data_IF_416950357779
#
_entry.id   IF_416950357779
#
_cell.length_a   1.000
_cell.length_b   1.000
_cell.length_c   1.000
_cell.angle_alpha   90.00
_cell.angle_beta   90.00
_cell.angle_gamma   90.00
#
_symmetry.space_group_name_H-M   'P 1'
#
loop_
_entity.id
_entity.type
_entity.pdbx_description
1 polymer ?
#
# COMPACT_ATOMS: atom_id res chain seq x y z
N UNK A 1 -19.11 19.58 5.89
CA UNK A 1 -18.14 18.59 5.31
C UNK A 1 -17.04 18.53 5.50
N UNK A 2 -16.50 17.46 5.69
CA UNK A 2 -14.88 17.37 5.77
C UNK A 2 -13.68 17.68 4.71
N UNK A 3 -13.08 19.10 4.90
CA UNK A 3 -12.20 19.61 4.01
C UNK A 3 -11.18 18.34 3.94
N UNK A 4 -10.94 17.54 4.30
CA UNK A 4 -10.02 16.41 4.33
C UNK A 4 -10.23 15.31 3.38
N UNK A 5 -11.79 15.11 3.32
CA UNK A 5 -12.31 14.09 2.61
C UNK A 5 -12.23 14.36 1.66
N UNK A 6 -12.90 15.84 1.16
CA UNK A 6 -13.20 16.55 -0.29
C UNK A 6 -11.86 16.45 -0.88
N UNK A 7 -10.80 16.77 -0.59
CA UNK A 7 -9.57 16.80 -1.03
C UNK A 7 -9.38 15.56 -1.10
N UNK A 8 -9.42 14.19 -0.40
CA UNK A 8 -8.72 12.72 -0.95
C UNK A 8 -9.92 12.35 -1.97
N UNK A 9 -10.94 12.75 -2.21
CA UNK A 9 -12.40 12.44 -3.12
C UNK A 9 -11.63 12.83 -4.51
N UNK A 10 -10.60 13.98 -4.57
CA UNK A 10 -10.15 15.20 -5.96
C UNK A 10 -8.98 14.28 -6.39
N UNK A 11 -8.51 12.51 -5.36
CA UNK A 11 -7.24 12.51 -6.04
C UNK A 11 -7.41 11.22 -6.79
N UNK A 12 -6.99 11.16 -7.85
CA UNK A 12 -7.10 10.15 -8.73
C UNK A 12 -6.77 8.95 -8.05
N UNK A 13 -7.45 8.47 -8.78
CA UNK A 13 -7.01 6.45 -7.66
C UNK A 13 -7.91 5.40 -8.04
N UNK A 14 -7.57 4.01 -8.28
CA UNK A 14 -8.33 3.06 -8.56
C UNK A 14 -8.34 2.69 -6.83
N UNK A 15 -7.89 2.62 -5.53
CA UNK A 15 -7.87 2.35 -4.30
C UNK A 15 -9.28 2.69 -3.69
N UNK A 16 -10.16 3.47 -4.26
CA UNK A 16 -10.91 4.10 -3.61
C UNK A 16 -11.75 3.29 -2.68
N UNK A 17 -12.31 2.16 -2.50
CA UNK A 17 -12.94 1.39 -1.59
C UNK A 17 -12.34 1.31 -0.23
N UNK A 18 -11.08 0.72 -0.39
CA UNK A 18 -9.64 0.55 0.74
C UNK A 18 -9.88 1.25 1.86
N UNK A 19 -10.18 2.82 1.33
CA UNK A 19 -9.59 3.62 2.91
C UNK A 19 -10.36 3.10 4.14
N UNK A 20 -11.38 2.30 4.28
CA UNK A 20 -11.67 1.95 5.51
C UNK A 20 -10.99 0.90 6.06
N UNK A 21 -10.90 -0.16 5.26
CA UNK A 21 -9.49 -0.77 5.29
C UNK A 21 -8.31 -0.13 6.21
N UNK A 22 -7.68 0.73 5.26
CA UNK A 22 -7.03 1.38 5.37
C UNK A 22 -6.75 1.80 6.75
N UNK A 23 -7.59 2.36 7.22
CA UNK A 23 -7.58 3.03 8.56
C UNK A 23 -8.08 1.91 9.78
N UNK A 24 -8.56 1.32 9.28
CA UNK A 24 -9.19 -0.25 10.51
C UNK A 24 -7.84 -1.09 11.20
N UNK A 25 -6.89 -1.17 9.83
CA UNK A 25 -5.29 -1.68 9.85
C UNK A 25 -4.46 -1.02 10.50
N UNK A 26 -4.36 0.47 10.30
CA UNK A 26 -3.87 1.23 10.91
C UNK A 26 -4.11 1.53 12.49
N UNK A 27 -5.10 1.73 13.01
CA UNK A 27 -5.72 1.26 14.12
C UNK A 27 -5.57 0.61 14.90
N UNK A 28 -5.61 -0.52 14.48
CA UNK A 28 -5.52 -2.02 14.90
C UNK A 28 -3.95 -2.34 15.33
N UNK A 29 -3.11 -1.92 14.25
CA UNK A 29 -1.65 -2.49 14.14
C UNK A 29 -0.81 -1.26 15.14
N UNK A 30 -1.35 -0.41 15.06
CA UNK A 30 -0.82 0.65 15.96
C UNK A 30 1.04 0.73 15.38
N UNK A 31 1.15 0.77 13.82
CA UNK A 31 1.95 0.91 13.47
C UNK A 31 3.28 1.86 13.68
N UNK A 32 4.58 1.68 13.58
CA UNK A 32 5.60 2.27 13.63
C UNK A 32 5.86 3.11 12.68
N UNK A 33 6.34 1.91 11.42
CA UNK A 33 6.46 2.27 10.01
C UNK A 33 5.41 1.84 9.33
N UNK A 34 5.02 2.27 7.94
CA UNK A 34 4.30 1.84 6.84
C UNK A 34 5.09 2.21 5.76
N UNK A 35 5.38 1.47 4.68
CA UNK A 35 6.15 1.52 3.65
C UNK A 35 4.88 1.12 2.28
N UNK A 36 4.95 2.25 1.59
CA UNK A 36 4.00 2.04 0.47
C UNK A 36 4.43 2.11 -1.22
N UNK A 37 5.15 1.30 -1.80
CA UNK A 37 5.97 1.09 -2.86
C UNK A 37 4.87 1.60 -3.97
N UNK A 38 5.12 2.44 -4.59
CA UNK A 38 3.85 2.88 -5.93
C UNK A 38 2.39 3.87 -5.22
N UNK A 39 3.63 4.94 -5.22
CA UNK A 39 2.86 6.00 -4.68
C UNK A 39 1.68 6.72 -5.52
N UNK A 40 2.31 7.19 -6.82
CA UNK A 40 1.31 7.59 -7.92
C UNK A 40 0.84 9.01 -7.39
N UNK A 41 -0.47 9.23 -7.57
CA UNK A 41 -1.20 10.33 -7.22
C UNK A 41 -1.13 10.39 -5.61
N UNK A 42 -0.55 9.39 -4.60
CA UNK A 42 -1.02 9.61 -3.48
C UNK A 42 -1.80 8.61 -2.77
N UNK A 43 -2.89 8.57 -3.22
CA UNK A 43 -3.71 8.33 -2.66
C UNK A 43 -3.98 7.17 -1.45
N UNK A 44 -3.72 6.07 -1.37
CA UNK A 44 -2.77 4.76 -0.17
C UNK A 44 -2.22 5.65 0.54
N UNK A 45 -1.27 6.42 0.38
CA UNK A 45 -0.24 6.91 1.27
C UNK A 45 -1.12 8.04 2.36
N UNK A 46 -2.30 8.23 1.53
CA UNK A 46 -2.41 10.16 2.51
C UNK A 46 -3.92 8.81 3.24
N UNK A 47 -4.36 7.75 2.80
CA UNK A 47 -5.36 6.83 3.44
C UNK A 47 -4.61 5.77 4.95
N UNK A 48 -3.84 5.57 4.60
CA UNK A 48 -2.76 5.30 5.65
C UNK A 48 -2.41 6.55 6.98
N UNK A 49 -2.08 7.65 6.00
CA UNK A 49 -1.82 8.59 6.71
C UNK A 49 -3.12 9.46 7.63
N UNK A 50 -3.79 8.64 7.38
CA UNK A 50 -5.46 9.98 8.23
C UNK A 50 -5.43 9.76 9.29
N UNK A 51 -5.16 8.39 9.88
CA UNK A 51 -4.98 7.35 11.64
C UNK A 51 -4.09 8.33 12.27
N UNK A 52 -3.09 9.20 11.24
CA UNK A 52 -1.76 9.68 11.94
C UNK A 52 -0.91 9.28 13.26
N UNK A 53 -0.86 7.76 12.66
CA UNK A 53 -0.21 6.67 13.89
C UNK A 53 1.02 6.40 12.88
N UNK A 54 2.21 6.61 13.33
CA UNK A 54 3.23 5.95 12.95
C UNK A 54 4.26 6.69 11.53
N UNK A 55 4.97 5.94 10.84
CA UNK A 55 5.58 6.89 9.92
C UNK A 55 5.09 6.26 8.40
N UNK A 56 4.92 6.80 7.55
CA UNK A 56 4.30 6.68 6.07
C UNK A 56 5.56 6.92 5.03
N UNK A 57 6.69 6.18 4.54
CA UNK A 57 7.06 6.19 3.53
C UNK A 57 6.80 5.67 1.84
N UNK A 58 6.51 6.81 1.36
CA UNK A 58 5.87 6.59 -0.12
C UNK A 58 6.88 6.82 -1.01
N UNK A 59 7.24 5.35 -1.37
CA UNK A 59 8.35 5.49 -2.36
C UNK A 59 7.61 4.98 -3.51
N UNK A 60 8.18 5.88 -4.93
CA UNK A 60 7.86 5.68 -6.57
C UNK A 60 8.98 6.63 -6.76
N UNK A 61 9.13 6.56 -8.54
CA UNK A 61 9.70 7.41 -9.38
C UNK A 61 9.23 8.49 -9.50
N UNK A 62 7.76 8.34 -9.41
CA UNK A 62 6.77 9.28 -9.88
C UNK A 62 7.04 10.22 -11.35
N UNK A 63 7.15 9.68 -12.30
CA UNK A 63 7.63 9.57 -13.71
C UNK A 63 6.66 8.78 -14.06
N UNK A 64 5.39 7.98 -13.34
CA UNK A 64 4.94 7.01 -13.99
C UNK A 64 5.49 5.87 -14.36
N UNK A 65 4.75 4.47 -15.63
CA UNK A 65 5.14 3.52 -16.78
C UNK A 65 4.26 3.16 -17.59
N UNK A 66 4.67 2.20 -18.43
CA UNK A 66 4.14 2.27 -19.62
C UNK A 66 2.52 1.91 -19.52
N UNK A 67 1.96 1.09 -18.09
CA UNK A 67 0.61 0.89 -18.30
C UNK A 67 0.01 1.85 -17.36
N UNK A 68 0.69 3.21 -16.93
CA UNK A 68 0.17 4.27 -16.19
C UNK A 68 0.05 5.24 -16.73
N UNK A 69 0.77 5.65 -17.65
CA UNK A 69 1.37 6.32 -17.92
C UNK A 69 2.41 7.38 -17.77
N UNK A 70 3.12 8.13 -18.15
CA UNK A 70 4.30 9.16 -18.10
C UNK A 70 3.40 10.44 -17.10
N UNK A 71 3.61 11.02 -16.42
CA UNK A 71 3.21 11.82 -15.49
C UNK A 71 4.17 11.97 -13.97
N UNK A 72 4.37 13.43 -14.04
CA UNK A 72 5.29 14.09 -13.18
C UNK A 72 4.30 14.36 -11.51
N UNK A 73 4.28 13.38 -10.27
CA UNK A 73 3.18 13.39 -9.50
C UNK A 73 4.35 13.46 -8.34
N UNK A 74 5.23 14.13 -8.60
CA UNK A 74 6.20 14.67 -7.03
C UNK A 74 5.88 15.69 -6.17
N UNK A 75 5.45 16.79 -7.04
CA UNK A 75 5.48 18.28 -6.39
C UNK A 75 3.43 17.78 -6.06
N UNK A 76 2.97 17.26 -6.99
CA UNK A 76 1.48 16.75 -6.83
C UNK A 76 0.98 16.82 -5.30
N UNK A 77 1.87 15.42 -4.89
CA UNK A 77 1.92 14.34 -3.64
C UNK A 77 2.12 15.41 -2.79
N UNK A 78 3.27 16.19 -2.92
CA UNK A 78 3.53 17.26 -1.81
C UNK A 78 3.25 17.85 -1.86
N UNK A 79 2.12 18.73 -2.35
CA UNK A 79 1.15 19.77 -2.16
C UNK A 79 0.05 19.49 -1.73
N UNK A 80 -0.58 18.10 -2.19
CA UNK A 80 -1.65 17.44 -1.26
C UNK A 80 -1.21 16.95 0.11
N UNK A 81 -0.08 16.59 0.20
CA UNK A 81 0.67 16.41 1.77
C UNK A 81 -0.28 17.54 2.86
N UNK A 82 0.75 18.71 2.34
CA UNK A 82 0.57 19.96 2.97
C UNK A 82 -0.88 20.31 3.35
N UNK A 83 -1.65 20.14 1.95
CA UNK A 83 -3.40 20.49 2.01
C UNK A 83 -4.08 19.71 3.30
N UNK A 84 -3.47 18.42 3.31
CA UNK A 84 -3.94 17.35 4.22
C UNK A 84 -3.41 17.48 5.85
N UNK A 85 -2.47 18.20 5.55
CA UNK A 85 -1.37 18.17 7.36
C UNK A 85 -1.48 16.75 7.43
N UNK A 86 -0.70 16.19 6.70
CA UNK A 86 -0.59 14.86 7.05
C UNK A 86 1.54 15.11 7.27
N UNK A 87 1.68 15.08 8.17
CA UNK A 87 3.38 15.22 8.41
C UNK A 87 4.25 13.67 8.42
N UNK A 88 3.37 13.07 9.08
CA UNK A 88 3.42 11.49 9.32
C UNK A 88 4.04 11.11 7.86
N UNK A 89 4.51 11.49 6.56
CA UNK A 89 3.98 10.94 5.64
C UNK A 89 5.67 11.71 5.08
N UNK A 90 6.43 10.94 4.31
CA UNK A 90 7.77 11.19 3.78
C UNK A 90 7.80 10.80 2.13
N UNK A 91 7.80 11.49 1.01
CA UNK A 91 7.97 10.80 0.06
C UNK A 91 9.43 10.66 -0.21
N UNK A 92 9.67 9.53 -1.10
CA UNK A 92 11.19 9.13 -1.33
C UNK A 92 11.19 8.46 -2.89
N UNK A 93 11.55 9.66 -3.79
CA UNK A 93 11.87 9.61 -5.40
C UNK A 93 13.19 8.65 -4.93
N UNK A 94 12.85 7.69 -6.09
CA UNK A 94 13.50 6.39 -6.59
C UNK A 94 13.09 4.64 -6.25
N UNK A 95 13.73 4.27 -7.40
CA UNK A 95 13.70 2.85 -7.93
C UNK A 95 13.40 1.94 -6.20
N UNK A 96 12.35 1.24 -6.17
CA UNK A 96 12.21 0.19 -4.78
C UNK A 96 13.67 -0.12 -4.27
N UNK A 97 13.99 -1.08 -5.14
CA UNK A 97 15.26 -2.01 -5.28
C UNK A 97 16.73 -1.17 -4.65
N UNK A 98 16.43 0.40 -5.02
CA UNK A 98 17.82 1.23 -4.77
C UNK A 98 17.39 1.53 -3.76
N UNK A 99 16.54 1.88 -3.10
CA UNK A 99 16.05 2.67 -1.64
C UNK A 99 16.01 1.22 -0.52
N UNK A 100 15.87 0.72 -1.11
CA UNK A 100 16.22 -0.94 -0.22
C UNK A 100 16.95 -1.75 0.57
N UNK A 101 18.13 -1.11 -0.67
CA UNK A 101 19.64 -0.86 -0.54
C UNK A 101 20.15 -0.34 0.96
N UNK A 102 19.55 0.91 1.03
CA UNK A 102 19.99 1.49 2.13
C UNK A 102 18.52 1.44 3.36
N UNK A 103 17.58 0.55 3.20
CA UNK A 103 16.95 0.50 4.27
C UNK A 103 17.31 -0.14 5.21
N UNK A 104 16.72 0.26 6.64
CA UNK A 104 17.54 -0.43 7.99
C UNK A 104 16.30 -0.93 9.01
N UNK A 105 15.19 0.06 8.53
CA UNK A 105 14.15 0.20 9.73
C UNK A 105 12.83 -1.24 9.46
N UNK A 106 12.55 -1.77 10.70
CA UNK A 106 11.88 -3.10 10.56
C UNK A 106 10.42 -2.27 10.29
N UNK A 107 9.36 -3.34 9.18
CA UNK A 107 8.31 -2.70 9.20
C UNK A 107 6.98 -3.12 9.55
N UNK A 108 5.83 -2.13 10.05
CA UNK A 108 4.86 -2.74 10.52
C UNK A 108 3.49 -3.08 9.49
N UNK A 109 3.62 -2.43 8.07
CA UNK A 109 2.62 -2.81 7.28
C UNK A 109 3.77 -2.40 5.78
N UNK A 110 3.51 -3.40 4.71
CA UNK A 110 4.37 -3.13 3.56
C UNK A 110 3.20 -3.06 2.40
N UNK A 111 2.71 -2.16 1.68
CA UNK A 111 1.87 -1.90 0.39
C UNK A 111 2.68 -2.30 -0.41
N UNK A 112 2.53 -2.91 -2.21
CA UNK A 112 3.10 -3.19 -2.92
C UNK A 112 1.76 -3.10 -3.69
N UNK A 113 2.02 -1.74 -4.65
CA UNK A 113 1.20 -1.29 -5.54
C UNK A 113 2.39 -0.78 -6.85
N UNK A 114 3.46 -1.66 -7.22
CA UNK A 114 4.32 -1.25 -8.33
C UNK A 114 4.08 -1.48 -9.59
N UNK A 115 4.71 -1.93 -10.60
CA UNK A 115 4.49 -2.32 -11.99
C UNK A 115 4.31 -3.56 -11.92
N UNK A 116 2.97 -4.11 -12.56
CA UNK A 116 2.12 -5.04 -12.15
C UNK A 116 1.94 -6.48 -12.93
N UNK A 117 3.46 -6.52 -13.26
CA UNK A 117 4.13 -8.23 -13.97
C UNK A 117 4.53 -8.45 -12.80
N UNK A 118 3.88 -9.85 -13.19
CA UNK A 118 4.81 -11.41 -12.10
C UNK A 118 5.93 -10.80 -11.49
N UNK A 119 6.47 -10.95 -12.52
CA UNK A 119 8.04 -10.49 -12.01
C UNK A 119 8.25 -9.20 -11.63
N UNK A 120 7.67 -8.42 -11.57
CA UNK A 120 8.20 -7.03 -10.93
C UNK A 120 7.52 -7.32 -9.57
N UNK A 121 6.47 -7.54 -9.56
CA UNK A 121 5.36 -7.81 -7.98
C UNK A 121 6.52 -8.82 -7.26
N UNK A 122 7.11 -9.81 -7.56
CA UNK A 122 7.53 -10.89 -7.20
C UNK A 122 9.16 -10.46 -6.27
N UNK A 123 9.71 -9.46 -7.42
CA UNK A 123 11.05 -8.81 -7.05
C UNK A 123 11.04 -7.97 -5.93
N UNK A 124 9.93 -7.23 -6.19
CA UNK A 124 9.42 -6.03 -4.87
C UNK A 124 8.76 -7.03 -3.51
N UNK A 125 8.03 -8.20 -3.57
CA UNK A 125 8.21 -8.37 -2.51
C UNK A 125 9.62 -9.31 -1.71
N UNK A 126 10.08 -10.10 -2.40
CA UNK A 126 11.56 -10.46 -2.47
C UNK A 126 12.68 -9.51 -1.65
N UNK A 127 12.24 -8.94 -2.68
CA UNK A 127 13.20 -7.47 -1.47
C UNK A 127 12.59 -6.50 -0.55
N UNK A 128 11.49 -6.31 0.02
CA UNK A 128 10.57 -5.93 0.72
C UNK A 128 10.65 -6.60 1.91
N UNK A 129 10.13 -7.86 1.76
CA UNK A 129 9.41 -8.60 2.80
C UNK A 129 10.30 -9.24 4.10
N UNK A 130 11.45 -9.08 3.72
CA UNK A 130 12.71 -9.03 4.72
C UNK A 130 12.80 -8.42 5.64
N UNK A 131 11.87 -6.88 5.63
CA UNK A 131 12.23 -5.95 6.27
C UNK A 131 10.78 -5.95 7.20
N UNK A 132 10.13 -6.98 6.82
CA UNK A 132 8.36 -6.75 7.60
C UNK A 132 8.58 -7.45 8.46
N UNK A 133 8.36 -7.08 9.51
CA UNK A 133 7.88 -7.88 11.06
C UNK A 133 7.23 -8.81 11.28
N UNK A 134 7.65 -10.09 12.15
CA UNK A 134 7.12 -11.59 12.12
C UNK A 134 5.03 -10.92 12.46
N UNK A 135 5.30 -10.33 13.03
CA UNK A 135 3.41 -9.57 13.08
C UNK A 135 2.83 -8.69 12.07
N UNK A 136 3.59 -8.00 11.06
CA UNK A 136 3.75 -7.34 10.37
C UNK A 136 2.42 -7.86 9.15
N UNK A 137 2.26 -6.95 7.94
CA UNK A 137 0.93 -6.94 7.22
C UNK A 137 2.21 -6.41 6.21
N UNK A 138 2.05 -7.65 5.08
CA UNK A 138 2.11 -6.89 3.23
C UNK A 138 0.92 -7.06 2.40
N UNK A 139 0.07 -6.19 1.85
CA UNK A 139 -1.13 -5.55 1.11
C UNK A 139 -0.52 -5.62 -0.46
N UNK A 140 -1.31 -6.04 -1.01
CA UNK A 140 -0.80 -6.59 -2.79
C UNK A 140 -2.25 -5.89 -3.25
N UNK A 141 -2.13 -4.46 -4.27
CA UNK A 141 -2.87 -4.17 -4.65
C UNK A 141 -3.16 -4.77 -6.13
N UNK A 142 -4.18 -4.60 -7.02
CA UNK A 142 -4.28 -5.48 -7.99
C UNK A 142 -4.97 -6.57 -8.00
N UNK A 143 -4.93 -7.43 -7.11
CA UNK A 143 -5.29 -8.57 -7.49
C UNK A 143 -6.54 -9.42 -8.04
N UNK A 144 -6.91 -8.62 -8.38
CA UNK A 144 -8.84 -8.69 -9.34
C UNK A 144 -8.36 -8.40 -10.71
N UNK A 145 -7.70 -7.86 -11.28
CA UNK A 145 -6.97 -7.44 -12.44
C UNK A 145 -6.46 -8.20 -13.34
N UNK A 146 -7.28 -9.39 -14.40
CA UNK A 146 -7.13 -10.43 -14.84
C UNK A 146 -6.18 -10.45 -15.89
N UNK A 147 -5.60 -9.05 -16.87
CA UNK A 147 -4.53 -9.15 -16.91
C UNK A 147 -2.57 -8.83 -16.30
N UNK A 148 -3.11 -9.07 -15.30
CA UNK A 148 -1.94 -8.44 -13.91
C UNK A 148 -1.12 -9.58 -13.52
N UNK A 149 -0.02 -9.61 -13.22
CA UNK A 149 0.79 -11.05 -12.89
C UNK A 149 0.82 -11.14 -11.37
N UNK A 150 0.00 -9.86 -10.67
CA UNK A 150 -0.47 -9.48 -9.08
C UNK A 150 -0.60 -10.83 -8.13
N UNK A 151 -2.34 -10.77 -9.45
CA UNK A 151 -3.11 -12.33 -9.14
C UNK A 151 -2.32 -13.94 -8.71
N UNK A 152 -1.45 -13.89 -9.41
CA UNK A 152 -0.83 -15.26 -10.16
C UNK A 152 0.25 -15.40 -9.01
N UNK A 153 1.32 -14.50 -8.37
CA UNK A 153 1.87 -14.51 -7.39
C UNK A 153 1.51 -14.40 -5.75
N UNK A 154 0.19 -13.67 -6.05
CA UNK A 154 -0.30 -13.96 -4.43
C UNK A 154 -0.99 -14.82 -4.24
N UNK A 155 -1.47 -15.49 -4.89
CA UNK A 155 -2.06 -17.02 -4.63
C UNK A 155 -0.38 -18.16 -4.80
N UNK A 156 0.46 -17.76 -4.86
CA UNK A 156 1.84 -18.74 -4.41
C UNK A 156 2.07 -18.35 -3.16
N UNK A 157 1.44 -17.54 -2.55
CA UNK A 157 2.28 -16.96 -1.17
C UNK A 157 1.14 -18.35 -0.29
N UNK A 158 2.26 -19.00 0.66
CA UNK A 158 1.82 -20.01 1.54
C UNK A 158 1.42 -19.51 2.74
N UNK A 159 1.65 -18.02 3.13
CA UNK A 159 1.13 -17.68 4.23
C UNK A 159 -0.51 -17.57 4.12
N UNK A 160 -0.73 -17.44 5.79
CA UNK A 160 -2.36 -16.66 6.14
C UNK A 160 -2.41 -15.78 5.40
N UNK A 161 -3.49 -15.69 4.19
CA UNK A 161 -4.11 -14.54 3.34
C UNK A 161 -5.39 -14.38 3.40
N UNK A 162 -5.61 -12.73 3.12
CA UNK A 162 -7.20 -12.66 2.48
C UNK A 162 -7.19 -11.92 1.07
N UNK A 163 -8.70 -11.75 0.51
CA UNK A 163 -8.47 -10.77 -0.96
C UNK A 163 -9.90 -9.97 -0.81
N UNK A 164 -9.69 -8.51 -0.54
CA UNK A 164 -10.80 -7.53 -1.13
C UNK A 164 -10.86 -7.82 -2.84
N UNK A 165 -12.28 -8.32 -2.71
CA UNK A 165 -12.15 -7.91 -4.26
C UNK A 165 -12.94 -6.73 -5.24
N UNK A 166 -13.47 -5.56 -4.27
CA UNK A 166 -13.57 -4.48 -4.87
C UNK A 166 -12.19 -3.67 -5.31
N UNK A 167 -12.16 -2.48 -5.70
CA UNK A 167 -11.29 -1.54 -6.16
C UNK A 167 -10.36 -2.42 -7.08
N UNK A 168 -10.31 -2.81 -8.13
CA UNK A 168 -9.15 -3.88 -8.60
C UNK A 168 -8.66 -4.99 -7.23
N UNK A 169 -8.77 -5.25 -6.53
CA UNK A 169 -8.61 -6.14 -5.67
C UNK A 169 -7.50 -5.64 -3.98
N UNK A 170 -7.51 -6.30 -3.04
CA UNK A 170 -6.23 -6.08 -2.42
C UNK A 170 -6.05 -7.39 -1.70
N UNK A 171 -4.95 -8.20 -1.61
CA UNK A 171 -4.33 -8.79 -1.04
C UNK A 171 -3.89 -8.85 0.48
N UNK A 172 -4.31 -9.14 1.34
CA UNK A 172 -3.66 -9.09 2.51
C UNK A 172 -2.73 -10.83 3.10
N UNK A 173 -1.39 -10.75 3.18
CA UNK A 173 -0.71 -11.47 3.92
C UNK A 173 -0.15 -11.01 5.14
N UNK A 174 -0.05 -12.00 6.12
CA UNK A 174 0.54 -11.76 7.55
C UNK A 174 0.71 -13.91 7.84
N UNK A 175 2.14 -13.41 9.05
CA UNK A 175 2.26 -14.74 9.48
C UNK A 175 0.87 -15.01 10.31
N UNK A 176 0.95 -13.84 11.19
CA UNK A 176 -0.67 -13.66 12.18
C UNK A 176 -2.02 -14.25 12.06
N UNK A 177 -1.68 -15.87 11.77
CA UNK A 177 -3.48 -16.23 10.91
C UNK A 177 -5.07 -15.48 12.15
N UNK A 178 -4.29 -15.19 13.00
CA UNK A 178 -6.40 -14.38 13.64
C UNK A 178 -6.05 -13.16 13.66
N UNK A 179 -4.87 -12.58 13.03
CA UNK A 179 -5.13 -11.42 12.24
C UNK A 179 -5.88 -11.37 10.95
N UNK A 180 -5.32 -12.06 10.20
CA UNK A 180 -6.42 -12.92 8.94
C UNK A 180 -7.79 -12.91 9.32
N UNK A 181 -7.87 -13.80 10.11
CA UNK A 181 -9.37 -14.22 10.49
C UNK A 181 -10.17 -13.13 10.80
N UNK A 182 -10.01 -12.20 11.88
CA UNK A 182 -10.20 -10.63 12.14
C UNK A 182 -10.83 -10.00 10.83
N UNK A 183 -10.42 -9.80 9.88
CA UNK A 183 -9.92 -9.13 9.06
C UNK A 183 -11.34 -9.56 8.04
N UNK A 184 -11.39 -11.18 7.70
CA UNK A 184 -12.27 -11.38 6.99
C UNK A 184 -13.79 -11.70 7.70
N UNK A 185 -13.66 -11.49 9.45
CA UNK A 185 -15.08 -11.34 10.13
C UNK A 185 -15.60 -10.08 9.54
N UNK A 186 -14.28 -8.96 10.05
CA UNK A 186 -14.69 -7.55 10.10
C UNK A 186 -15.51 -6.85 8.70
N UNK A 187 -14.72 -7.37 7.87
CA UNK A 187 -15.25 -7.26 6.18
C UNK A 187 -16.42 -7.96 5.49
N UNK A 188 -16.66 -9.23 6.02
CA UNK A 188 -17.33 -10.29 5.70
C UNK A 188 -16.49 -10.90 4.39
N UNK A 189 -15.54 -10.91 4.19
CA UNK A 189 -14.61 -11.57 3.44
C UNK A 189 -15.14 -13.44 3.06
N UNK A 190 -14.60 -13.77 2.18
CA UNK A 190 -15.00 -15.18 2.08
C UNK A 190 -13.54 -15.83 2.32
N UNK A 191 -13.49 -16.87 3.12
CA UNK A 191 -12.63 -17.77 3.87
C UNK A 191 -11.88 -18.21 2.64
#
# INVERSE_FOLDING_TARGET
MNKKLEILKSIPTAWTDHITFAQWIVNKQQPEIIVDLGVAFGYSSFCFGLPKIGKIYGIDTFEGDPMSGHNNTFDYVKQKRKELNMNNITFIKGYFGLVAKQWKKPIDILHIDGFHTYSAVKNDYDTWSKFVKDDGVILFHDTCVPHYGVREFFDEISLPKTNFTCSHGLGVVSKNSSLIEEIQETFQLDK
#
